data_IF_853378372254
#
_entry.id   IF_853378372254
#
_cell.length_a   1.000
_cell.length_b   1.000
_cell.length_c   1.000
_cell.angle_alpha   90.00
_cell.angle_beta   90.00
_cell.angle_gamma   90.00
#
_symmetry.space_group_name_H-M   'P 1'
#
loop_
_entity.id
_entity.type
_entity.pdbx_description
1 polymer ?
#
# COMPACT_ATOMS: atom_id res chain seq x y z
N UNK A 1 -28.48 14.42 21.52
CA UNK A 1 -27.85 13.51 22.29
C UNK A 1 -26.14 12.64 21.09
N UNK A 2 -25.17 12.92 21.95
CA UNK A 2 -24.40 11.98 21.23
C UNK A 2 -25.07 10.48 21.61
N UNK A 3 -24.27 10.12 19.93
CA UNK A 3 -24.68 8.40 19.86
C UNK A 3 -23.39 7.64 20.68
N UNK A 4 -24.08 6.42 20.87
CA UNK A 4 -23.05 5.25 21.85
C UNK A 4 -21.62 5.71 20.61
N UNK A 5 -21.96 5.39 19.70
CA UNK A 5 -21.01 5.12 18.41
C UNK A 5 -20.05 6.46 18.30
N UNK A 6 -20.70 7.32 18.27
CA UNK A 6 -19.96 8.86 18.41
C UNK A 6 -18.87 8.82 19.87
N UNK A 7 -19.39 8.73 20.62
CA UNK A 7 -18.24 8.50 22.14
C UNK A 7 -17.22 7.86 22.23
N UNK A 8 -17.51 6.61 21.57
CA UNK A 8 -16.39 5.70 21.21
C UNK A 8 -15.31 5.99 20.32
N UNK A 9 -15.90 6.71 19.25
CA UNK A 9 -14.92 7.36 18.19
C UNK A 9 -14.24 8.24 19.06
N UNK A 10 -14.65 8.86 19.56
CA UNK A 10 -14.15 10.08 20.49
C UNK A 10 -13.09 9.40 21.44
N UNK A 11 -13.20 8.95 22.45
CA UNK A 11 -12.50 8.59 23.14
C UNK A 11 -11.26 7.36 22.12
N UNK A 12 -11.77 6.68 21.62
CA UNK A 12 -10.71 6.34 20.71
C UNK A 12 -9.46 7.17 19.99
N UNK A 13 -9.96 8.28 19.47
CA UNK A 13 -9.17 9.16 19.19
C UNK A 13 -8.51 9.91 19.88
N UNK A 14 -8.82 10.33 21.08
CA UNK A 14 -8.47 10.84 22.05
C UNK A 14 -7.17 10.21 22.98
N UNK A 15 -7.48 8.48 23.27
CA UNK A 15 -6.30 7.72 23.87
C UNK A 15 -5.18 7.72 22.67
N UNK A 16 -5.77 7.33 21.28
CA UNK A 16 -4.22 8.00 20.23
C UNK A 16 -3.72 8.74 20.09
N UNK A 17 -4.05 9.51 20.06
CA UNK A 17 -3.22 11.50 20.74
C UNK A 17 -2.42 11.57 21.22
N UNK A 18 -3.17 11.27 22.74
CA UNK A 18 -2.05 11.09 24.15
C UNK A 18 -1.05 9.84 23.70
N UNK A 19 -1.38 8.62 23.16
CA UNK A 19 -0.50 7.65 23.14
C UNK A 19 0.86 8.51 22.26
N UNK A 20 0.41 8.78 20.94
CA UNK A 20 1.63 9.72 19.75
C UNK A 20 2.33 10.59 20.70
N UNK A 21 1.74 11.38 21.64
CA UNK A 21 2.23 12.72 22.37
C UNK A 21 3.01 11.95 22.78
N UNK A 22 2.43 11.27 24.01
CA UNK A 22 3.91 10.83 25.28
C UNK A 22 4.80 9.88 24.44
N UNK A 23 4.74 9.40 23.65
CA UNK A 23 5.78 8.44 23.10
C UNK A 23 6.05 8.95 21.53
N UNK A 24 5.97 10.11 21.12
CA UNK A 24 6.45 11.08 19.91
C UNK A 24 7.17 10.27 19.20
N UNK A 25 8.34 9.58 19.91
CA UNK A 25 9.68 9.37 19.09
C UNK A 25 9.52 7.73 18.55
N UNK A 26 8.97 7.03 19.27
CA UNK A 26 8.45 5.64 18.54
C UNK A 26 7.19 5.93 17.80
N UNK A 27 6.31 6.75 18.21
CA UNK A 27 5.43 6.91 16.76
C UNK A 27 6.05 7.44 15.78
N UNK A 28 7.06 8.36 15.33
CA UNK A 28 8.19 8.75 14.68
C UNK A 28 8.78 7.16 13.42
N UNK A 29 9.26 6.92 14.63
CA UNK A 29 10.34 5.46 14.40
C UNK A 29 9.08 4.72 13.54
N UNK A 30 7.97 4.21 14.37
CA UNK A 30 7.22 3.40 13.42
C UNK A 30 5.98 3.74 11.94
N UNK A 31 6.41 4.97 12.33
CA UNK A 31 6.05 5.52 10.85
C UNK A 31 7.02 5.56 10.05
N UNK A 32 8.37 5.96 10.02
CA UNK A 32 9.03 5.79 9.36
C UNK A 32 9.37 4.26 8.79
N UNK A 33 9.43 3.07 9.73
CA UNK A 33 9.33 2.16 9.52
C UNK A 33 8.00 1.25 8.65
N UNK A 34 7.24 2.11 8.40
CA UNK A 34 6.65 1.63 8.09
C UNK A 34 6.63 2.12 6.67
N UNK A 35 6.95 3.45 6.15
CA UNK A 35 7.02 3.75 4.95
C UNK A 35 8.18 3.02 4.22
N UNK A 36 9.27 2.87 4.83
CA UNK A 36 10.86 2.18 4.28
C UNK A 36 10.02 0.57 4.06
N UNK A 37 9.38 0.14 4.85
CA UNK A 37 8.32 -0.87 4.73
C UNK A 37 8.03 -1.27 3.16
N UNK A 38 7.53 -0.57 3.10
CA UNK A 38 6.23 -0.22 1.90
C UNK A 38 7.12 0.56 0.82
N UNK A 39 8.33 1.49 1.36
CA UNK A 39 9.27 1.57 -0.40
C UNK A 39 9.99 0.96 -0.77
N UNK A 40 10.05 -0.19 0.10
CA UNK A 40 11.17 -1.60 0.05
C UNK A 40 11.15 -2.25 -1.26
N UNK A 41 9.72 -2.03 -1.37
CA UNK A 41 8.96 -2.93 -2.46
C UNK A 41 9.39 -2.43 -3.94
N UNK A 42 9.56 -0.97 -3.95
CA UNK A 42 9.43 -0.31 -5.10
C UNK A 42 10.78 -1.13 -6.09
N UNK A 43 11.96 -1.04 -5.78
CA UNK A 43 12.88 -1.76 -6.29
C UNK A 43 12.76 -3.38 -6.90
N UNK A 44 12.14 -3.96 -6.43
CA UNK A 44 11.55 -5.08 -6.94
C UNK A 44 10.77 -5.23 -7.67
N UNK A 45 9.62 -4.00 -8.12
CA UNK A 45 8.62 -3.97 -9.24
C UNK A 45 9.04 -4.05 -10.62
N UNK A 46 8.87 -4.99 -11.16
CA UNK A 46 8.36 -5.55 -12.41
C UNK A 46 7.59 -4.50 -13.22
N UNK A 47 8.12 -3.32 -14.26
CA UNK A 47 7.16 -3.03 -15.14
C UNK A 47 7.32 -4.02 -16.06
N UNK A 48 6.05 -4.21 -16.52
CA UNK A 48 6.30 -4.75 -17.57
C UNK A 48 5.71 -3.94 -18.82
N UNK A 49 6.90 -3.55 -19.99
CA UNK A 49 6.54 -2.32 -20.82
C UNK A 49 6.31 -2.81 -22.32
N UNK A 50 5.63 -3.95 -22.41
CA UNK A 50 6.31 -4.37 -23.48
C UNK A 50 4.05 -4.28 -24.04
N UNK A 51 4.32 -3.81 -25.29
CA UNK A 51 2.80 -3.84 -25.92
C UNK A 51 2.30 -5.51 -25.79
N UNK A 52 2.95 -6.12 -25.76
CA UNK A 52 2.20 -8.08 -25.82
C UNK A 52 1.55 -8.42 -24.34
N UNK A 53 2.06 -7.43 -23.24
CA UNK A 53 1.69 -7.53 -22.17
C UNK A 53 0.24 -7.00 -21.95
N UNK A 54 -0.38 -6.28 -22.88
CA UNK A 54 -1.55 -5.89 -22.77
C UNK A 54 -3.01 -6.88 -23.39
N UNK A 55 -1.79 -7.90 -24.26
CA UNK A 55 -2.76 -9.01 -24.87
C UNK A 55 -3.35 -10.20 -23.53
N UNK A 56 -4.04 -10.41 -24.16
CA UNK A 56 -4.61 -11.94 -23.35
C UNK A 56 -3.54 -13.19 -24.06
N UNK A 57 -3.47 -13.90 -23.02
CA UNK A 57 -2.71 -15.19 -23.17
C UNK A 57 -2.65 -15.94 -24.35
N UNK A 58 -4.22 -16.07 -24.71
CA UNK A 58 -4.29 -16.61 -25.48
C UNK A 58 -4.45 -15.97 -26.95
N UNK A 59 -4.30 -14.61 -27.11
CA UNK A 59 -4.14 -14.32 -28.13
C UNK A 59 -3.21 -14.68 -29.49
N UNK A 60 -4.09 -14.85 -30.71
CA UNK A 60 -3.03 -15.44 -31.88
C UNK A 60 -2.20 -14.40 -32.18
N UNK A 61 -2.64 -12.93 -31.79
CA UNK A 61 -1.43 -11.95 -32.19
C UNK A 61 0.14 -12.41 -31.55
N UNK A 62 -0.16 -12.55 -29.94
CA UNK A 62 0.88 -12.83 -29.33
C UNK A 62 1.59 -14.09 -30.02
N UNK A 63 0.83 -15.63 -29.68
CA UNK A 63 1.25 -16.61 -30.61
C UNK A 63 2.10 -16.91 -31.68
N UNK A 64 1.51 -15.65 -32.97
CA UNK A 64 2.46 -15.25 -33.50
C UNK A 64 3.55 -14.81 -33.22
N UNK A 65 3.94 -13.63 -33.00
CA UNK A 65 4.99 -13.29 -32.12
C UNK A 65 6.04 -13.78 -31.45
N UNK A 66 5.68 -14.82 -30.56
CA UNK A 66 6.31 -15.48 -29.76
C UNK A 66 6.95 -16.60 -31.06
N UNK A 67 6.26 -17.08 -31.99
CA UNK A 67 6.98 -18.04 -33.07
C UNK A 67 7.71 -17.34 -34.24
N UNK A 68 7.96 -16.47 -33.91
CA UNK A 68 8.97 -15.55 -34.73
C UNK A 68 9.97 -14.81 -33.99
N UNK A 69 9.85 -15.26 -32.81
CA UNK A 69 10.99 -14.81 -31.54
C UNK A 69 12.02 -15.48 -31.82
#
# INVERSE_FOLDING_TARGET
>A
MPTALRRRAEAGFEWFGDLIYRRHWLALLLMLCLIVGLASRIPGLKMDTSTEGFLHADDPTLIAYDRFR
#
